data_IF_350232948231
#
_entry.id   IF_350232948231
#
_cell.length_a   1.000
_cell.length_b   1.000
_cell.length_c   1.000
_cell.angle_alpha   90.00
_cell.angle_beta   90.00
_cell.angle_gamma   90.00
#
_symmetry.space_group_name_H-M   'P 1'
#
loop_
_entity.id
_entity.type
_entity.pdbx_description
1 polymer ?
#
# COMPACT_ATOMS: atom_id res chain seq x y z
N UNK A 1 21.87 15.87 0.55
CA UNK A 1 21.49 14.63 1.15
C UNK A 1 21.25 14.01 0.63
N UNK A 2 21.76 12.52 0.37
CA UNK A 2 21.81 10.89 0.04
C UNK A 2 20.16 10.66 -0.65
N UNK A 3 20.34 9.83 -1.56
CA UNK A 3 19.01 9.63 -1.99
C UNK A 3 18.39 8.51 -0.59
N UNK A 4 19.05 7.87 0.17
CA UNK A 4 19.19 6.61 1.19
C UNK A 4 18.38 8.03 2.35
N UNK A 5 19.29 8.86 2.67
CA UNK A 5 18.36 10.26 3.68
C UNK A 5 17.43 10.79 2.98
N UNK A 6 17.01 10.93 2.19
CA UNK A 6 15.81 11.51 2.01
C UNK A 6 14.42 10.40 1.92
N UNK A 7 15.07 9.23 1.74
CA UNK A 7 13.86 8.17 2.26
C UNK A 7 13.76 7.98 3.85
N UNK A 8 15.16 7.94 4.32
CA UNK A 8 14.55 7.85 6.06
C UNK A 8 14.24 9.28 6.23
N UNK A 9 13.95 9.95 5.67
CA UNK A 9 13.37 11.23 6.15
C UNK A 9 11.50 11.00 6.56
N UNK A 10 11.83 10.86 4.80
CA UNK A 10 10.16 10.40 4.50
C UNK A 10 9.65 9.61 5.06
N UNK A 11 10.64 8.13 5.67
CA UNK A 11 10.13 7.16 6.21
C UNK A 11 9.74 7.46 8.49
N UNK A 12 10.15 8.13 8.51
CA UNK A 12 10.23 9.38 9.55
C UNK A 12 9.19 10.37 9.78
N UNK A 13 9.00 11.37 8.86
CA UNK A 13 8.45 12.36 9.00
C UNK A 13 6.67 11.78 8.62
N UNK A 14 6.65 11.34 7.52
CA UNK A 14 5.32 10.64 7.75
C UNK A 14 4.28 10.00 8.46
N UNK A 15 4.89 8.93 9.04
CA UNK A 15 4.42 8.42 10.59
C UNK A 15 3.74 9.55 11.42
N UNK A 16 4.98 10.46 11.58
CA UNK A 16 4.55 11.32 12.78
C UNK A 16 3.47 12.16 12.11
N UNK A 17 3.38 12.56 10.90
CA UNK A 17 2.20 13.42 10.34
C UNK A 17 0.96 12.55 10.74
N UNK A 18 0.85 11.30 10.45
CA UNK A 18 -0.23 10.18 10.13
C UNK A 18 -0.60 10.36 11.84
N UNK A 19 0.08 10.07 13.27
CA UNK A 19 0.03 10.06 14.41
C UNK A 19 -0.77 11.36 14.14
N UNK A 20 0.36 12.66 14.51
CA UNK A 20 -0.72 14.00 14.77
C UNK A 20 -1.98 13.90 13.73
N UNK A 21 -2.48 13.90 12.97
CA UNK A 21 -4.07 13.61 12.08
C UNK A 21 -4.63 13.00 13.14
N UNK A 22 -3.99 11.52 13.21
CA UNK A 22 -5.09 10.73 13.94
C UNK A 22 -5.49 11.48 15.07
N UNK A 23 -4.05 11.80 16.04
CA UNK A 23 -4.64 12.52 17.78
C UNK A 23 -6.12 13.37 17.53
N UNK A 24 -5.64 14.45 16.65
CA UNK A 24 -6.28 15.26 15.95
C UNK A 24 -7.62 14.73 15.87
N UNK A 25 -8.02 13.91 14.88
CA UNK A 25 -9.34 13.44 14.40
C UNK A 25 -9.72 12.43 15.56
N UNK A 26 -9.08 12.00 16.56
CA UNK A 26 -9.82 11.39 17.34
C UNK A 26 -10.09 12.30 18.93
N UNK A 27 -9.57 13.77 19.17
CA UNK A 27 -10.41 14.61 19.84
C UNK A 27 -11.49 15.48 19.01
N UNK A 28 -11.35 15.22 17.93
CA UNK A 28 -12.76 16.33 17.02
C UNK A 28 -14.08 15.35 17.21
N UNK A 29 -13.76 14.09 16.53
CA UNK A 29 -15.29 13.10 16.02
C UNK A 29 -14.98 11.47 17.06
N UNK A 30 -13.82 11.53 17.98
CA UNK A 30 -14.36 10.75 19.04
C UNK A 30 -12.73 9.64 18.45
N UNK A 31 -13.07 8.66 19.62
CA UNK A 31 -12.07 7.29 19.40
C UNK A 31 -12.20 6.37 18.61
N UNK A 32 -13.65 6.26 19.29
CA UNK A 32 -14.15 5.01 18.24
C UNK A 32 -14.18 5.25 16.75
N UNK A 33 -14.73 6.49 16.72
CA UNK A 33 -14.88 6.91 14.98
C UNK A 33 -13.91 6.64 14.37
N UNK A 34 -12.95 7.51 14.64
CA UNK A 34 -11.25 7.32 14.20
C UNK A 34 -10.58 5.83 13.60
N UNK A 35 -11.04 5.12 15.01
CA UNK A 35 -10.64 3.71 14.61
C UNK A 35 -11.47 3.21 13.49
N UNK A 36 -12.52 3.11 14.01
CA UNK A 36 -13.60 2.86 12.52
C UNK A 36 -12.95 3.17 11.12
N UNK A 37 -12.77 4.50 11.08
CA UNK A 37 -12.19 5.25 10.00
C UNK A 37 -10.84 4.76 9.66
N UNK A 38 -10.02 4.67 10.27
CA UNK A 38 -8.65 3.32 10.31
C UNK A 38 -8.69 2.01 9.69
N UNK A 39 -9.92 1.47 10.46
CA UNK A 39 -10.42 0.33 10.29
C UNK A 39 -10.66 -0.02 8.39
N UNK A 40 -11.80 0.94 8.17
CA UNK A 40 -12.16 1.17 6.60
C UNK A 40 -11.29 1.74 5.97
N UNK A 41 -10.40 2.11 5.99
CA UNK A 41 -9.21 2.97 4.97
C UNK A 41 -8.20 1.42 5.03
N UNK A 42 -7.89 0.93 5.87
CA UNK A 42 -6.76 -0.30 6.00
C UNK A 42 -7.86 -1.40 4.93
N UNK A 43 -8.87 -1.94 5.47
CA UNK A 43 -9.93 -2.81 4.63
C UNK A 43 -9.55 -2.63 3.34
N UNK A 44 -10.18 -0.89 2.84
CA UNK A 44 -10.17 -0.89 1.00
C UNK A 44 -8.65 -0.96 0.44
N UNK A 45 -7.69 -0.23 1.54
CA UNK A 45 -6.28 -0.39 1.08
C UNK A 45 -5.89 -1.83 0.79
N UNK A 46 -6.14 -2.69 1.65
CA UNK A 46 -5.63 -4.18 1.40
C UNK A 46 -6.35 -4.82 0.17
N UNK A 47 -7.92 -4.81 0.24
CA UNK A 47 -8.81 -5.18 -0.82
C UNK A 47 -8.35 -4.64 -2.16
N UNK A 48 -7.73 -3.19 -2.37
CA UNK A 48 -7.21 -3.01 -3.83
C UNK A 48 -5.68 -3.75 -3.54
N UNK A 49 -4.94 -3.64 -2.65
CA UNK A 49 -3.72 -4.31 -2.89
C UNK A 49 -4.17 -5.83 -3.55
N UNK A 50 -5.07 -6.81 -2.54
CA UNK A 50 -5.80 -7.76 -2.97
C UNK A 50 -5.98 -8.14 -4.54
N UNK A 51 -6.55 -6.78 -5.44
CA UNK A 51 -7.65 -7.05 -6.56
C UNK A 51 -6.37 -7.01 -7.36
N UNK A 52 -5.43 -6.02 -7.41
CA UNK A 52 -4.35 -5.75 -8.15
C UNK A 52 -3.33 -7.29 -8.09
N UNK A 53 -3.10 -7.91 -6.78
CA UNK A 53 -1.93 -9.31 -6.80
C UNK A 53 -2.96 -10.01 -7.53
N UNK A 54 -4.31 -9.98 -7.09
CA UNK A 54 -4.94 -11.47 -8.38
C UNK A 54 -4.89 -10.88 -9.88
N UNK A 55 -5.07 -9.52 -10.46
CA UNK A 55 -4.65 -9.33 -11.63
C UNK A 55 -3.38 -9.65 -12.39
N UNK A 56 -2.42 -9.61 -11.76
CA UNK A 56 -0.95 -9.39 -11.76
C UNK A 56 -0.82 -11.14 -12.16
N UNK A 57 -1.31 -11.25 -10.88
CA UNK A 57 -1.16 -13.24 -11.14
C UNK A 57 -1.99 -13.73 -12.45
N UNK A 58 -3.09 -13.47 -12.16
CA UNK A 58 -3.54 -14.22 -13.56
C UNK A 58 -2.66 -13.83 -14.94
N UNK A 59 -2.48 -12.51 -15.68
CA UNK A 59 -1.52 -11.90 -16.25
C UNK A 59 -0.25 -13.08 -16.80
N UNK A 60 0.25 -13.26 -15.16
CA UNK A 60 1.63 -13.79 -15.28
C UNK A 60 1.20 -15.22 -15.98
N UNK A 61 0.06 -15.86 -15.39
CA UNK A 61 -0.43 -16.84 -16.06
C UNK A 61 -0.58 -16.89 -17.01
N UNK A 62 -1.13 -15.92 -17.90
CA UNK A 62 -1.88 -16.36 -19.53
C UNK A 62 -0.32 -15.77 -20.22
N UNK A 63 0.33 -15.09 -19.96
CA UNK A 63 2.00 -14.54 -20.66
C UNK A 63 2.63 -16.10 -20.67
N UNK A 64 2.70 -16.87 -19.31
CA UNK A 64 3.42 -17.89 -19.26
C UNK A 64 2.57 -18.74 -20.52
N UNK A 65 1.87 -19.19 -20.33
CA UNK A 65 0.78 -20.16 -20.96
C UNK A 65 0.79 -19.77 -22.72
N UNK A 66 0.98 -18.65 -22.91
CA UNK A 66 1.51 -18.13 -24.33
C UNK A 66 2.47 -18.00 -24.85
N UNK A 67 3.47 -18.75 -24.09
CA UNK A 67 5.41 -19.23 -24.00
C UNK A 67 6.01 -17.95 -24.26
N UNK A 68 5.36 -16.71 -23.55
CA UNK A 68 5.86 -15.02 -23.03
C UNK A 68 6.86 -15.24 -22.11
N UNK A 69 8.09 -14.62 -21.80
CA UNK A 69 8.30 -14.14 -20.52
C UNK A 69 8.01 -12.95 -19.90
N UNK A 70 7.11 -13.17 -18.75
CA UNK A 70 6.56 -12.12 -18.26
C UNK A 70 6.68 -11.40 -17.29
N UNK A 71 7.72 -11.00 -18.15
CA UNK A 71 8.67 -9.21 -17.52
C UNK A 71 7.84 -8.16 -16.69
N UNK A 72 6.69 -7.92 -17.52
CA UNK A 72 6.09 -6.61 -16.83
C UNK A 72 5.16 -7.51 -15.34
N UNK A 73 4.38 -8.56 -15.59
CA UNK A 73 4.01 -8.82 -14.32
C UNK A 73 4.72 -9.16 -13.54
N UNK A 74 6.13 -9.38 -13.92
CA UNK A 74 6.74 -9.69 -12.28
C UNK A 74 7.32 -8.55 -11.82
N UNK A 75 7.52 -7.36 -12.50
CA UNK A 75 7.63 -5.58 -11.55
C UNK A 75 6.41 -5.61 -11.61
N UNK A 76 4.84 -5.68 -11.85
CA UNK A 76 4.17 -5.24 -11.08
C UNK A 76 3.27 -5.52 -10.33
N UNK A 77 3.92 -7.02 -9.66
CA UNK A 77 3.77 -8.42 -8.90
C UNK A 77 4.62 -7.38 -7.98
N UNK A 78 5.78 -7.33 -7.88
CA UNK A 78 7.08 -7.00 -6.90
C UNK A 78 6.49 -5.65 -6.23
N UNK A 79 6.00 -4.63 -7.74
CA UNK A 79 5.46 -3.09 -7.04
C UNK A 79 3.80 -3.43 -5.90
N UNK A 80 3.12 -4.23 -6.70
CA UNK A 80 1.96 -4.67 -5.42
C UNK A 80 2.71 -5.06 -3.97
N UNK A 81 3.57 -5.90 -4.07
CA UNK A 81 3.94 -6.81 -2.60
C UNK A 81 4.71 -5.62 -2.40
N UNK A 82 5.46 -4.75 -2.68
CA UNK A 82 6.37 -3.25 -1.54
C UNK A 82 4.90 -2.49 -1.53
N UNK A 83 3.88 -2.30 -2.12
CA UNK A 83 3.04 -1.34 -1.98
C UNK A 83 1.94 -1.52 -1.43
N UNK A 84 1.92 -2.87 -1.33
CA UNK A 84 0.59 -3.54 -0.21
C UNK A 84 1.12 -3.73 0.89
N UNK A 85 2.22 -4.22 1.10
CA UNK A 85 2.68 -4.67 2.61
C UNK A 85 3.38 -4.12 4.02
#
# INVERSE_FOLDING_TARGET
MSLLGRLALLFIVIPIVELVLLVELGRRIGLLSTVALVIITGITGATMARLEGLRVFFQFQLEMASGRLPGQAMLDGLSVLIGGA
#
